data_IF_499524758789
#
_entry.id   IF_499524758789
#
_cell.length_a   1.000
_cell.length_b   1.000
_cell.length_c   1.000
_cell.angle_alpha   90.00
_cell.angle_beta   90.00
_cell.angle_gamma   90.00
#
_symmetry.space_group_name_H-M   'P 1'
#
loop_
_entity.id
_entity.type
_entity.pdbx_description
1 polymer ?
#
# COMPACT_ATOMS: atom_id res chain seq x y z
N UNK A 1 -20.61 -105.26 -25.61
CA UNK A 1 -19.23 -105.29 -24.83
C UNK A 1 -18.83 -103.93 -25.46
N UNK A 2 -19.53 -102.67 -24.56
CA UNK A 2 -18.94 -101.13 -24.45
C UNK A 2 -18.82 -100.76 -23.58
N UNK A 3 -17.81 -100.39 -22.46
CA UNK A 3 -18.00 -99.37 -21.56
C UNK A 3 -18.30 -98.11 -21.83
N UNK A 4 -18.83 -97.26 -21.24
CA UNK A 4 -18.95 -95.82 -21.60
C UNK A 4 -17.93 -95.25 -20.46
N UNK A 5 -17.25 -94.58 -20.26
CA UNK A 5 -16.69 -93.87 -19.06
C UNK A 5 -16.99 -92.38 -19.22
N UNK A 6 -17.67 -91.87 -17.91
CA UNK A 6 -17.67 -90.64 -17.65
C UNK A 6 -16.81 -89.93 -17.45
N UNK A 7 -16.93 -88.36 -18.10
CA UNK A 7 -16.18 -87.37 -17.57
C UNK A 7 -16.70 -86.29 -16.75
N UNK A 8 -16.15 -86.42 -15.92
CA UNK A 8 -16.63 -85.73 -14.51
C UNK A 8 -16.27 -84.25 -14.70
N UNK A 9 -17.02 -83.42 -14.81
CA UNK A 9 -16.56 -81.68 -15.21
C UNK A 9 -16.71 -81.26 -13.75
N UNK A 10 -15.53 -80.78 -13.46
CA UNK A 10 -15.16 -80.20 -12.43
C UNK A 10 -15.27 -78.28 -12.17
N UNK A 11 -16.31 -77.87 -11.65
CA UNK A 11 -16.84 -76.25 -11.75
C UNK A 11 -15.85 -75.51 -10.61
N UNK A 12 -14.82 -75.29 -11.75
CA UNK A 12 -13.81 -74.31 -10.70
C UNK A 12 -14.25 -72.97 -10.21
N UNK A 13 -14.91 -72.61 -9.50
CA UNK A 13 -15.84 -71.40 -9.30
C UNK A 13 -14.37 -70.20 -8.61
N UNK A 14 -14.19 -69.14 -9.65
CA UNK A 14 -13.62 -68.07 -9.43
C UNK A 14 -14.28 -67.01 -8.91
N UNK A 15 -13.88 -66.74 -7.85
CA UNK A 15 -14.76 -65.88 -6.76
C UNK A 15 -13.83 -64.48 -6.86
N UNK A 16 -14.14 -63.64 -7.63
CA UNK A 16 -13.63 -62.26 -8.18
C UNK A 16 -14.05 -61.30 -6.63
N UNK A 17 -13.07 -61.25 -6.10
CA UNK A 17 -13.48 -60.18 -5.02
C UNK A 17 -12.96 -58.55 -6.21
N UNK A 18 -14.00 -57.70 -5.55
CA UNK A 18 -14.26 -57.06 -6.75
C UNK A 18 -13.27 -55.60 -5.09
N UNK A 19 -12.10 -54.88 -4.87
CA UNK A 19 -12.05 -54.26 -4.40
C UNK A 19 -12.76 -53.02 -4.97
N UNK A 20 -13.25 -52.66 -4.19
CA UNK A 20 -14.12 -51.11 -4.85
C UNK A 20 -13.15 -50.03 -3.71
N UNK A 21 -12.19 -49.76 -4.85
CA UNK A 21 -11.01 -48.63 -3.93
C UNK A 21 -11.97 -46.97 -4.10
N UNK A 22 -12.30 -47.18 -3.04
CA UNK A 22 -13.30 -45.99 -2.31
C UNK A 22 -12.14 -44.60 -2.27
N UNK A 23 -11.75 -43.77 -3.69
CA UNK A 23 -11.30 -42.61 -4.00
C UNK A 23 -11.88 -41.85 -3.08
N UNK A 24 -11.40 -41.36 -2.30
CA UNK A 24 -11.65 -40.08 -0.94
C UNK A 24 -11.41 -38.94 -2.32
N UNK A 25 -12.08 -38.47 -2.90
CA UNK A 25 -11.52 -37.30 -3.50
C UNK A 25 -11.72 -36.09 -2.72
N UNK A 26 -10.05 -36.49 -1.99
CA UNK A 26 -10.38 -34.69 -1.20
C UNK A 26 -10.57 -33.88 -2.02
N UNK A 27 -11.82 -32.64 -1.77
CA UNK A 27 -12.05 -31.58 -1.98
C UNK A 27 -10.63 -31.07 -1.20
N UNK A 28 -9.94 -30.58 -2.53
CA UNK A 28 -8.95 -29.31 -1.80
C UNK A 28 -9.77 -28.11 -1.74
N UNK A 29 -9.78 -28.01 -0.13
CA UNK A 29 -10.32 -27.13 0.48
C UNK A 29 -10.10 -25.95 0.04
N UNK A 30 -10.57 -25.04 -1.10
CA UNK A 30 -10.29 -23.86 -1.51
C UNK A 30 -9.53 -22.61 -0.72
N UNK A 31 -8.93 -21.73 -0.75
CA UNK A 31 -7.66 -21.18 0.11
C UNK A 31 -9.42 -20.26 0.39
N UNK A 32 -8.60 -20.23 1.56
CA UNK A 32 -9.68 -18.49 1.83
C UNK A 32 -9.47 -17.11 1.54
N UNK A 33 -10.10 -16.33 0.76
CA UNK A 33 -9.87 -15.24 -0.06
C UNK A 33 -9.54 -14.32 1.01
N UNK A 34 -8.13 -13.70 1.33
CA UNK A 34 -7.71 -12.64 2.27
C UNK A 34 -7.33 -11.69 1.22
N UNK A 35 -6.54 -10.39 2.59
CA UNK A 35 -5.74 -9.05 2.51
C UNK A 35 -4.78 -9.41 3.43
N UNK A 36 -3.27 -8.73 2.42
CA UNK A 36 -1.75 -8.42 2.99
C UNK A 36 -2.56 -6.93 3.37
N UNK A 37 -1.59 -6.58 4.34
CA UNK A 37 -1.85 -5.29 4.84
C UNK A 37 -0.42 -4.72 5.14
N UNK A 38 0.62 -3.70 4.66
CA UNK A 38 1.83 -3.76 5.26
C UNK A 38 1.60 -1.86 4.65
N UNK A 39 2.36 -1.28 5.79
CA UNK A 39 2.70 -0.15 5.95
C UNK A 39 4.09 0.30 5.35
N UNK A 40 3.95 1.84 4.88
CA UNK A 40 5.57 2.27 4.77
C UNK A 40 6.39 2.18 5.72
N UNK A 41 7.45 2.37 5.79
CA UNK A 41 8.30 2.33 6.67
C UNK A 41 9.39 3.56 6.80
N UNK A 42 9.89 4.43 7.42
CA UNK A 42 10.74 4.88 7.19
C UNK A 42 11.81 5.07 8.16
N UNK A 43 13.03 5.24 7.94
CA UNK A 43 14.42 4.98 8.69
C UNK A 43 15.78 5.75 8.46
N UNK A 44 16.83 5.92 9.46
CA UNK A 44 18.07 6.18 8.73
C UNK A 44 18.80 4.89 8.51
N UNK A 45 20.12 5.16 7.48
CA UNK A 45 21.00 3.94 7.12
C UNK A 45 21.73 3.37 8.48
N UNK A 46 21.70 2.05 8.21
CA UNK A 46 22.25 1.49 9.34
C UNK A 46 21.25 1.36 10.99
N UNK A 47 19.92 1.80 10.59
CA UNK A 47 19.63 1.80 11.63
C UNK A 47 18.27 0.63 11.46
N UNK A 48 17.78 -0.39 12.81
CA UNK A 48 16.90 -0.92 13.15
C UNK A 48 15.28 -0.81 12.58
N UNK A 49 15.05 -1.05 11.66
CA UNK A 49 13.35 -0.68 11.38
C UNK A 49 12.38 -2.12 11.58
N UNK A 50 11.02 -1.92 12.26
CA UNK A 50 10.09 -2.53 12.87
C UNK A 50 8.87 -1.93 11.24
N UNK A 51 8.89 -3.24 10.29
CA UNK A 51 7.85 -3.68 9.65
C UNK A 51 7.01 -4.39 9.62
N UNK A 52 5.38 -4.16 10.08
CA UNK A 52 4.22 -4.35 10.36
C UNK A 52 3.14 -5.01 8.97
N UNK A 53 2.71 -6.38 9.35
CA UNK A 53 2.18 -6.63 8.44
C UNK A 53 0.91 -7.34 9.31
N UNK A 54 0.10 -7.02 8.24
CA UNK A 54 -1.72 -7.70 9.23
C UNK A 54 -2.05 -8.53 7.85
N UNK A 55 -2.57 -9.94 8.32
CA UNK A 55 -3.19 -10.80 7.03
C UNK A 55 -4.93 -10.46 8.06
N UNK A 56 -5.34 -9.94 6.93
CA UNK A 56 -6.99 -10.22 7.09
C UNK A 56 -7.93 -11.19 6.26
N UNK A 57 -8.84 -11.63 6.41
CA UNK A 57 -9.96 -12.63 5.77
C UNK A 57 -10.50 -11.18 5.10
N UNK A 58 -11.14 -11.49 3.65
CA UNK A 58 -12.24 -10.71 3.06
C UNK A 58 -13.33 -10.68 3.44
N UNK A 59 -13.72 -11.89 4.21
CA UNK A 59 -15.12 -11.65 4.74
C UNK A 59 -15.10 -11.31 6.28
N UNK A 60 -15.86 -10.78 6.79
CA UNK A 60 -15.80 -10.62 8.42
C UNK A 60 -15.64 -11.94 8.77
N UNK A 61 -14.51 -12.01 9.64
CA UNK A 61 -13.68 -13.68 10.43
C UNK A 61 -13.01 -13.50 11.22
N UNK A 62 -12.47 -14.16 12.07
CA UNK A 62 -11.21 -14.11 13.01
C UNK A 62 -10.17 -14.04 12.39
N UNK A 63 -8.90 -13.21 13.23
CA UNK A 63 -7.88 -12.84 12.72
C UNK A 63 -7.25 -14.69 12.09
N UNK A 64 -6.62 -14.65 11.06
CA UNK A 64 -5.81 -15.68 10.83
C UNK A 64 -4.26 -15.68 11.65
N UNK A 65 -4.17 -16.71 12.77
CA UNK A 65 -3.22 -16.98 13.20
C UNK A 65 -2.11 -17.88 12.75
N UNK A 66 -0.86 -18.19 12.61
CA UNK A 66 0.04 -19.45 11.88
C UNK A 66 0.32 -18.98 10.51
N UNK A 67 -0.16 -18.30 10.16
CA UNK A 67 0.01 -17.82 8.47
C UNK A 67 1.37 -17.51 8.56
N UNK A 68 2.38 -17.83 7.58
CA UNK A 68 3.72 -17.98 7.16
C UNK A 68 3.83 -16.71 5.76
N UNK A 69 4.43 -16.15 6.39
CA UNK A 69 4.93 -14.66 5.20
C UNK A 69 6.38 -14.52 5.45
N UNK A 70 6.64 -14.12 3.65
CA UNK A 70 7.58 -13.86 3.56
C UNK A 70 8.13 -12.51 3.34
N UNK A 71 8.95 -11.73 3.60
CA UNK A 71 9.17 -10.35 3.49
C UNK A 71 10.31 -10.37 3.01
N UNK A 72 10.37 -9.68 1.68
CA UNK A 72 11.68 -9.19 1.11
C UNK A 72 11.71 -7.63 0.54
N UNK A 73 12.82 -7.31 0.40
CA UNK A 73 13.55 -5.90 0.00
C UNK A 73 14.07 -6.10 -1.44
N UNK A 74 13.77 -4.70 -1.82
CA UNK A 74 14.38 -5.00 -3.67
C UNK A 74 14.20 -6.48 -4.37
N UNK A 75 13.48 -7.08 -3.98
CA UNK A 75 12.75 -8.59 -4.89
C UNK A 75 13.95 -9.77 -3.90
N UNK A 76 14.74 -9.22 -2.98
CA UNK A 76 15.63 -10.29 -2.24
C UNK A 76 14.51 -10.81 -0.60
N UNK A 77 14.82 -12.08 -0.65
CA UNK A 77 14.31 -12.70 0.53
C UNK A 77 14.76 -12.13 1.80
N UNK A 78 14.34 -11.27 2.83
CA UNK A 78 15.21 -10.80 3.81
C UNK A 78 14.88 -11.76 5.06
N UNK A 79 13.34 -11.93 5.26
CA UNK A 79 12.41 -12.76 6.80
C UNK A 79 11.67 -13.43 6.30
N UNK A 80 11.49 -14.20 7.44
CA UNK A 80 10.31 -14.99 7.45
C UNK A 80 9.54 -15.16 8.56
N UNK A 81 8.52 -15.27 8.93
CA UNK A 81 7.72 -14.93 9.55
C UNK A 81 6.19 -15.52 10.03
N UNK A 82 5.44 -15.96 11.52
CA UNK A 82 4.90 -16.55 11.19
C UNK A 82 3.96 -15.46 12.47
N UNK A 83 2.58 -15.22 11.53
CA UNK A 83 1.08 -14.42 12.23
C UNK A 83 0.80 -14.86 13.68
N UNK A 84 0.66 -13.91 14.40
CA UNK A 84 0.51 -14.11 15.85
C UNK A 84 -1.48 -14.35 15.92
N UNK A 85 -1.74 -14.62 17.50
CA UNK A 85 -3.82 -14.66 17.01
C UNK A 85 -4.23 -13.49 17.01
N UNK A 86 -3.57 -12.20 16.87
CA UNK A 86 -4.00 -10.40 16.04
C UNK A 86 -4.23 -10.73 14.67
N UNK A 87 -3.64 -12.12 13.48
CA UNK A 87 -3.00 -12.03 12.21
C UNK A 87 -1.84 -10.47 11.98
N UNK A 88 -1.06 -10.45 13.05
CA UNK A 88 -0.10 -9.35 13.03
C UNK A 88 1.39 -10.38 13.44
N UNK A 89 2.16 -9.95 12.26
CA UNK A 89 3.33 -10.16 11.81
C UNK A 89 4.62 -9.02 11.98
N UNK A 90 5.72 -8.75 12.96
CA UNK A 90 6.76 -8.01 13.18
C UNK A 90 7.90 -8.69 12.13
N UNK A 91 8.71 -7.85 11.52
CA UNK A 91 10.47 -8.09 11.07
C UNK A 91 10.89 -6.82 11.30
N UNK A 92 12.07 -7.09 12.08
CA UNK A 92 12.90 -6.49 12.14
C UNK A 92 14.11 -6.24 11.43
N UNK A 93 14.35 -4.94 10.85
CA UNK A 93 15.08 -4.85 9.67
C UNK A 93 16.13 -4.00 9.80
N UNK A 94 17.49 -4.40 9.15
CA UNK A 94 18.48 -3.40 9.31
C UNK A 94 19.03 -2.77 7.80
N UNK A 95 18.69 -1.37 7.94
CA UNK A 95 18.68 -0.89 6.51
C UNK A 95 19.56 -0.65 6.17
N UNK A 96 20.40 -1.22 4.91
CA UNK A 96 21.86 -0.53 5.00
C UNK A 96 21.92 0.22 4.06
N UNK A 97 21.26 0.34 2.81
CA UNK A 97 20.87 0.97 1.49
C UNK A 97 20.19 2.43 1.80
N UNK A 98 20.58 3.38 1.13
CA UNK A 98 20.09 4.54 1.40
C UNK A 98 19.26 4.52 -0.16
N UNK A 99 18.11 5.41 0.26
CA UNK A 99 17.09 5.89 -0.85
C UNK A 99 15.96 4.91 -0.50
N UNK A 100 14.97 4.99 -1.32
CA UNK A 100 13.85 4.09 -1.15
C UNK A 100 13.86 2.78 -2.10
N UNK A 101 13.57 1.78 -1.31
CA UNK A 101 13.62 0.26 -1.44
C UNK A 101 12.07 -0.25 -1.41
N UNK A 102 11.69 -1.37 -2.19
CA UNK A 102 10.84 -1.74 -2.66
C UNK A 102 10.36 -3.28 -0.89
N UNK A 103 9.07 -2.44 -0.32
CA UNK A 103 9.24 -3.99 0.59
C UNK A 103 7.36 -4.36 -0.16
N UNK A 104 8.17 -5.60 -0.35
CA UNK A 104 7.46 -6.94 -0.67
C UNK A 104 7.03 -8.04 0.27
N UNK A 105 5.71 -8.23 0.28
CA UNK A 105 4.94 -9.05 1.39
C UNK A 105 4.84 -10.48 0.36
N UNK A 106 4.74 -11.60 0.72
CA UNK A 106 4.14 -12.83 0.11
C UNK A 106 3.71 -13.47 1.50
N UNK A 107 2.41 -14.12 0.95
CA UNK A 107 2.04 -15.26 1.95
C UNK A 107 3.05 -16.75 0.81
N UNK A 108 2.94 -17.45 1.86
CA UNK A 108 3.67 -19.01 1.44
C UNK A 108 2.39 -19.96 0.74
N UNK A 109 2.65 -20.90 0.29
CA UNK A 109 2.09 -21.15 -1.15
C UNK A 109 1.09 -22.52 -0.32
N UNK A 110 1.28 -22.43 0.97
CA UNK A 110 1.00 -23.55 1.78
C UNK A 110 0.20 -23.63 2.59
N UNK A 111 -0.08 -21.85 2.44
CA UNK A 111 -0.90 -21.21 3.59
C UNK A 111 -2.81 -21.63 3.10
N UNK A 112 -3.30 -21.35 4.20
CA UNK A 112 -5.42 -21.82 3.64
C UNK A 112 -5.60 -20.84 3.00
N UNK A 113 -4.89 -19.61 3.21
CA UNK A 113 -5.42 -18.21 2.69
C UNK A 113 -4.86 -17.49 1.06
N UNK A 114 -5.49 -17.52 0.50
CA UNK A 114 -4.83 -16.36 -0.64
C UNK A 114 -4.83 -15.44 -0.66
N UNK A 115 -4.01 -14.42 -1.13
CA UNK A 115 -3.79 -12.86 -0.86
C UNK A 115 -2.46 -12.86 -2.04
N UNK A 116 -2.97 -11.73 -2.82
CA UNK A 116 -1.86 -10.90 -3.67
C UNK A 116 -0.70 -10.56 -3.01
N UNK A 117 0.46 -10.62 -3.37
CA UNK A 117 1.35 -10.27 -2.83
C UNK A 117 1.32 -8.27 -2.72
N UNK A 118 1.70 -7.96 -1.72
CA UNK A 118 1.45 -6.60 -1.52
C UNK A 118 2.89 -6.03 -1.22
N UNK A 119 3.27 -4.71 -2.12
CA UNK A 119 4.24 -3.80 -2.07
C UNK A 119 3.71 -2.30 -1.10
N UNK A 120 4.77 -1.95 -0.56
CA UNK A 120 5.03 -1.17 0.27
C UNK A 120 6.60 -0.54 0.56
N UNK A 121 6.69 0.96 0.89
CA UNK A 121 7.71 1.60 0.89
C UNK A 121 8.58 1.27 1.65
N UNK A 122 10.08 1.25 2.16
CA UNK A 122 11.01 1.44 2.50
C UNK A 122 11.83 2.76 2.41
N UNK A 123 11.72 4.17 3.07
CA UNK A 123 12.56 5.20 2.95
C UNK A 123 13.46 5.36 4.04
N UNK A 124 14.90 5.28 3.44
CA UNK A 124 15.89 4.90 4.00
C UNK A 124 16.92 6.11 4.08
N UNK A 125 16.23 7.33 4.90
CA UNK A 125 16.35 8.94 4.12
C UNK A 125 17.95 9.14 5.39
N UNK A 126 18.43 10.60 5.34
CA UNK A 126 19.15 11.30 6.14
C UNK A 126 18.26 12.14 6.35
N UNK A 127 18.73 12.35 7.76
CA UNK A 127 17.32 13.89 8.42
C UNK A 127 18.18 14.72 7.98
N UNK A 128 19.37 15.63 7.56
CA UNK A 128 19.54 16.49 6.85
C UNK A 128 18.63 17.14 5.83
N UNK A 129 18.77 15.95 4.80
CA UNK A 129 17.86 16.30 3.93
C UNK A 129 16.54 16.95 3.81
N UNK A 130 15.90 17.86 3.51
CA UNK A 130 14.67 18.13 3.54
C UNK A 130 14.06 17.64 3.33
N UNK A 131 12.57 17.90 3.34
CA UNK A 131 11.09 16.86 3.19
C UNK A 131 10.26 17.98 2.98
N UNK A 132 9.70 17.24 1.73
CA UNK A 132 8.66 18.03 1.05
C UNK A 132 7.02 17.47 1.87
N UNK A 133 6.29 18.04 2.13
CA UNK A 133 5.12 17.20 2.37
C UNK A 133 3.69 17.70 1.44
N UNK A 134 3.26 16.69 0.84
CA UNK A 134 2.45 16.69 -0.70
C UNK A 134 0.62 15.84 -0.25
N UNK A 135 0.19 17.17 -0.37
CA UNK A 135 -1.45 16.56 -0.33
C UNK A 135 -1.54 15.60 -1.67
N UNK A 136 -1.74 14.53 -1.42
CA UNK A 136 -2.13 13.78 -3.07
C UNK A 136 -3.25 14.18 -3.33
N UNK A 137 -4.55 14.76 -3.20
CA UNK A 137 -5.32 15.78 -3.91
C UNK A 137 -5.10 16.70 -4.73
N UNK A 138 -3.72 17.89 -4.23
CA UNK A 138 -3.36 18.65 -4.93
C UNK A 138 -2.34 17.87 -6.23
N UNK A 139 -2.40 16.25 -6.61
CA UNK A 139 -1.66 15.52 -8.07
C UNK A 139 -2.97 15.09 -8.58
N UNK A 140 -4.12 15.38 -8.28
CA UNK A 140 -5.45 14.76 -8.72
C UNK A 140 -5.99 15.77 -9.35
N UNK A 141 -6.64 16.09 -10.65
CA UNK A 141 -7.02 16.60 -10.99
C UNK A 141 -8.62 16.62 -11.02
N UNK A 142 -9.24 17.88 -10.30
CA UNK A 142 -10.96 17.42 -10.26
C UNK A 142 -11.17 18.45 -11.64
N UNK A 143 -12.51 17.76 -11.92
CA UNK A 143 -13.44 18.27 -13.00
C UNK A 143 -14.34 19.07 -12.57
N UNK A 144 -14.09 20.08 -13.08
CA UNK A 144 -14.92 21.78 -12.86
C UNK A 144 -16.24 21.67 -12.59
N UNK A 145 -16.80 20.48 -13.50
CA UNK A 145 -18.17 19.88 -13.29
C UNK A 145 -18.43 19.66 -12.44
N UNK A 146 -17.82 18.87 -11.93
CA UNK A 146 -18.08 17.77 -10.01
C UNK A 146 -18.24 18.89 -9.10
N UNK A 147 -18.81 19.87 -9.06
CA UNK A 147 -20.07 20.41 -8.40
C UNK A 147 -20.89 19.80 -7.66
N UNK A 148 -21.77 18.95 -8.33
CA UNK A 148 -22.21 17.74 -7.56
C UNK A 148 -21.57 16.76 -6.96
N UNK A 149 -21.46 16.12 -6.01
CA UNK A 149 -21.01 15.02 -5.49
C UNK A 149 -20.97 13.65 -6.24
N UNK A 150 -20.86 13.79 -7.28
CA UNK A 150 -20.56 12.87 -8.33
C UNK A 150 -19.54 11.33 -7.23
N UNK A 151 -19.66 10.48 -7.34
CA UNK A 151 -19.31 9.20 -6.84
C UNK A 151 -17.62 9.42 -7.23
N UNK A 152 -16.65 9.80 -5.93
CA UNK A 152 -15.14 10.11 -6.43
C UNK A 152 -14.83 9.32 -6.92
N UNK A 153 -14.16 9.13 -8.00
CA UNK A 153 -13.07 8.43 -8.46
C UNK A 153 -12.10 7.26 -7.69
N UNK A 154 -12.88 6.24 -7.43
CA UNK A 154 -11.99 5.15 -6.62
C UNK A 154 -10.54 4.94 -6.64
N UNK A 155 -9.28 5.44 -5.86
CA UNK A 155 -8.24 4.69 -6.36
C UNK A 155 -8.33 2.81 -6.25
N UNK A 156 -8.27 2.56 -7.48
CA UNK A 156 -7.98 0.95 -7.64
C UNK A 156 -9.50 0.56 -7.75
N UNK A 157 -10.19 1.02 -8.80
CA UNK A 157 -11.72 1.07 -10.02
C UNK A 157 -10.41 0.82 -11.30
N UNK A 158 -11.07 -0.27 -11.85
CA UNK A 158 -10.62 -0.21 -13.42
C UNK A 158 -10.23 1.08 -13.99
N UNK A 159 -9.65 0.67 -15.28
CA UNK A 159 -8.85 1.84 -16.15
C UNK A 159 -10.25 3.19 -16.01
N UNK A 160 -11.29 3.32 -16.17
CA UNK A 160 -12.28 4.15 -16.66
C UNK A 160 -12.31 5.34 -15.53
N UNK A 161 -12.26 4.72 -14.54
CA UNK A 161 -12.56 5.71 -12.88
C UNK A 161 -11.35 5.70 -12.24
N UNK A 162 -10.37 5.97 -12.57
CA UNK A 162 -9.17 5.92 -11.73
C UNK A 162 -8.88 7.89 -11.77
N UNK A 163 -8.42 8.65 -10.83
CA UNK A 163 -8.09 9.82 -10.86
C UNK A 163 -7.08 9.78 -12.14
N UNK A 164 -7.35 11.17 -12.63
CA UNK A 164 -6.34 11.79 -13.46
C UNK A 164 -5.60 12.64 -13.03
N UNK A 165 -4.01 11.98 -13.47
CA UNK A 165 -2.96 13.32 -12.61
C UNK A 165 -2.99 14.54 -13.14
N UNK A 166 -2.78 15.95 -12.38
CA UNK A 166 -2.55 16.97 -12.93
C UNK A 166 -1.59 17.16 -13.90
N UNK A 167 -1.92 17.32 -15.09
CA UNK A 167 -0.85 17.74 -15.95
C UNK A 167 0.71 18.71 -15.14
N UNK A 168 1.80 17.87 -15.80
CA UNK A 168 3.44 18.54 -15.11
C UNK A 168 3.26 18.22 -13.48
N UNK A 169 2.75 17.77 -12.98
CA UNK A 169 2.70 17.68 -11.47
C UNK A 169 3.71 17.04 -10.72
N UNK A 170 3.51 15.47 -11.75
CA UNK A 170 4.88 14.24 -11.85
C UNK A 170 6.27 14.94 -11.81
N UNK A 171 6.06 15.58 -13.37
CA UNK A 171 7.36 16.05 -13.61
C UNK A 171 8.12 17.14 -12.47
N UNK A 172 7.82 18.22 -12.46
CA UNK A 172 7.78 19.08 -11.34
C UNK A 172 8.39 18.50 -10.08
N UNK A 173 7.28 17.78 -9.44
CA UNK A 173 7.93 16.72 -8.44
C UNK A 173 8.94 15.95 -8.36
N UNK A 174 9.12 15.13 -9.28
CA UNK A 174 10.69 14.67 -9.58
C UNK A 174 11.91 15.53 -9.23
N UNK A 175 11.52 16.66 -10.45
CA UNK A 175 12.58 17.84 -10.39
C UNK A 175 12.79 18.26 -8.79
N UNK A 176 11.95 18.08 -8.29
CA UNK A 176 12.11 18.84 -6.89
C UNK A 176 12.90 17.76 -5.99
N UNK A 177 12.29 16.79 -6.28
CA UNK A 177 12.69 15.45 -5.11
C UNK A 177 14.66 14.73 -5.93
N UNK A 178 14.76 15.34 -7.28
CA UNK A 178 15.99 14.58 -7.87
C UNK A 178 16.95 15.74 -7.03
N UNK A 179 17.54 16.84 -6.54
CA UNK A 179 17.93 17.51 -6.25
C UNK A 179 17.70 18.27 -4.44
N UNK A 180 16.71 18.35 -4.34
CA UNK A 180 16.92 18.66 -2.91
C UNK A 180 15.63 18.35 -1.72
N UNK A 181 14.64 17.75 -2.24
CA UNK A 181 13.37 17.21 -1.22
C UNK A 181 13.99 15.38 -1.30
N UNK A 182 13.46 15.04 -0.03
CA UNK A 182 12.41 13.60 -0.33
C UNK A 182 10.64 14.11 -0.06
N UNK A 183 10.74 13.00 -0.45
CA UNK A 183 8.79 13.58 -0.66
C UNK A 183 8.20 12.56 0.93
N UNK A 184 7.27 12.83 1.27
CA UNK A 184 6.36 12.71 2.37
C UNK A 184 4.86 12.77 1.76
N UNK A 185 3.79 11.75 0.64
CA UNK A 185 2.83 11.96 0.71
C UNK A 185 1.77 11.66 1.45
N UNK A 186 0.52 12.58 1.85
CA UNK A 186 -0.26 12.46 2.68
C UNK A 186 -1.47 12.50 1.66
N UNK A 187 -2.71 12.18 2.58
CA UNK A 187 -4.45 12.26 1.75
C UNK A 187 -5.09 12.06 3.24
N UNK A 188 -6.30 12.39 2.56
CA UNK A 188 -7.25 12.93 3.90
C UNK A 188 -8.02 11.67 3.30
N UNK A 189 -7.99 10.49 4.31
CA UNK A 189 -8.84 9.37 4.24
C UNK A 189 -10.31 9.54 3.96
N UNK A 190 -10.64 10.71 5.05
CA UNK A 190 -12.09 10.62 4.93
C UNK A 190 -12.98 11.74 3.65
N UNK A 191 -12.16 12.70 3.09
CA UNK A 191 -12.52 13.71 2.19
C UNK A 191 -11.70 13.79 0.76
N UNK A 192 -12.32 14.38 0.08
CA UNK A 192 -11.57 14.28 -1.27
C UNK A 192 -11.64 13.20 -2.11
N UNK A 193 -11.16 13.51 -3.13
CA UNK A 193 -10.83 12.37 -4.70
C UNK A 193 -10.10 10.91 -3.82
N UNK A 194 -9.30 11.11 -2.49
CA UNK A 194 -8.60 9.94 -2.76
C UNK A 194 -8.94 9.13 -1.33
N UNK A 195 -10.36 9.81 -0.79
CA UNK A 195 -10.83 9.12 0.49
C UNK A 195 -11.38 7.71 0.36
N UNK A 196 -11.36 6.83 1.06
CA UNK A 196 -11.07 5.66 1.64
C UNK A 196 -10.04 4.85 0.27
N UNK A 197 -9.65 5.38 0.05
CA UNK A 197 -8.16 4.68 -0.65
C UNK A 197 -7.26 3.83 0.29
N UNK A 198 -6.48 2.93 -0.05
CA UNK A 198 -5.77 2.08 1.21
C UNK A 198 -3.85 3.03 0.78
N UNK A 199 -3.52 2.80 1.80
CA UNK A 199 -1.85 3.47 1.48
C UNK A 199 -1.52 2.52 -0.10
N UNK A 200 -1.66 1.23 -0.58
CA UNK A 200 -1.43 0.41 -1.79
C UNK A 200 -2.18 0.97 -2.62
N UNK A 201 -3.13 1.15 -3.08
CA UNK A 201 -4.02 2.12 -4.06
C UNK A 201 -3.19 3.43 -4.08
N UNK A 202 -3.06 4.46 -2.95
CA UNK A 202 -2.03 5.34 -3.56
C UNK A 202 -0.90 5.21 -4.33
N UNK A 203 0.08 4.20 -3.81
CA UNK A 203 1.32 4.10 -3.79
C UNK A 203 0.96 3.61 -5.54
N UNK A 204 0.43 2.73 -5.93
CA UNK A 204 0.09 2.20 -7.10
C UNK A 204 -0.47 3.27 -8.48
N UNK A 205 -1.17 3.95 -7.47
CA UNK A 205 -1.73 5.45 -8.73
C UNK A 205 -0.42 6.12 -8.87
N UNK A 206 0.39 6.75 -7.58
CA UNK A 206 1.46 7.41 -7.89
C UNK A 206 2.59 7.03 -8.79
N UNK A 207 2.65 5.61 -8.88
CA UNK A 207 3.66 4.86 -9.50
C UNK A 207 3.38 4.70 -10.95
N UNK A 208 1.80 4.51 -11.24
CA UNK A 208 1.70 4.39 -12.37
C UNK A 208 1.76 5.54 -13.43
N UNK A 209 1.28 6.87 -12.26
CA UNK A 209 1.38 8.32 -12.94
C UNK A 209 2.63 8.72 -12.77
N UNK A 210 4.10 8.13 -12.20
CA UNK A 210 5.55 8.21 -12.94
C UNK A 210 5.80 9.61 -11.46
N UNK A 211 5.04 9.03 -10.79
CA UNK A 211 5.39 10.46 -9.14
C UNK A 211 6.29 9.50 -8.83
N UNK A 212 7.77 10.59 -8.08
CA UNK A 212 8.93 9.95 -7.63
C UNK A 212 8.19 9.17 -6.02
N UNK A 213 8.66 8.48 -6.20
CA UNK A 213 8.72 7.46 -4.88
C UNK A 213 9.37 8.00 -3.87
N UNK A 214 8.22 8.14 -2.56
CA UNK A 214 8.22 8.83 -1.02
C UNK A 214 7.09 7.47 -0.06
N UNK A 215 8.07 8.62 0.98
CA UNK A 215 6.82 7.62 2.07
C UNK A 215 5.22 8.34 2.31
N UNK A 216 4.68 7.53 1.73
CA UNK A 216 3.18 7.55 1.68
C UNK A 216 2.68 7.41 3.08
N UNK A 217 2.26 8.30 3.95
CA UNK A 217 1.87 8.65 5.44
C UNK A 217 0.59 8.15 5.11
N UNK A 218 -0.07 6.98 5.97
CA UNK A 218 -1.34 6.75 6.48
C UNK A 218 -1.90 7.69 7.56
N UNK A 219 -2.90 8.44 7.66
CA UNK A 219 -3.61 9.33 8.37
C UNK A 219 -3.67 8.62 9.48
N UNK A 220 -3.81 8.48 10.78
CA UNK A 220 -4.21 8.28 11.78
C UNK A 220 -5.57 8.45 12.32
N UNK A 221 -5.98 8.13 13.18
CA UNK A 221 -7.05 8.40 13.95
C UNK A 221 -7.28 9.87 14.36
N UNK A 222 -5.97 10.50 14.80
CA UNK A 222 -5.46 12.32 14.95
C UNK A 222 -5.34 12.73 13.78
N UNK A 223 -5.93 12.54 12.27
CA UNK A 223 -5.62 13.26 11.69
C UNK A 223 -4.33 13.38 10.83
N UNK A 224 -4.04 14.51 10.49
CA UNK A 224 -2.67 14.26 9.28
C UNK A 224 -1.87 15.48 10.67
N UNK A 225 -2.18 15.81 11.46
CA UNK A 225 -1.05 16.60 12.72
C UNK A 225 -0.71 15.65 13.71
N UNK A 226 -1.16 14.68 14.17
CA UNK A 226 -1.06 13.53 14.49
C UNK A 226 0.39 12.91 13.71
N UNK A 227 0.07 12.56 12.32
CA UNK A 227 1.24 12.21 11.78
C UNK A 227 2.28 12.90 11.35
N UNK A 228 1.81 14.11 11.65
CA UNK A 228 3.13 15.24 11.27
C UNK A 228 3.92 15.12 12.74
N UNK A 229 3.37 15.17 13.75
CA UNK A 229 3.71 15.18 15.26
C UNK A 229 4.78 13.79 15.24
N UNK A 230 3.86 12.65 14.88
CA UNK A 230 5.30 11.71 15.20
C UNK A 230 6.17 11.64 14.34
N UNK A 231 5.96 11.87 13.36
CA UNK A 231 7.40 11.89 12.26
C UNK A 231 8.02 13.38 13.00
N UNK A 232 7.69 13.69 13.66
CA UNK A 232 8.24 14.92 14.02
C UNK A 232 9.39 14.41 15.68
N UNK A 233 8.29 13.49 15.80
CA UNK A 233 9.17 12.95 17.36
C UNK A 233 9.87 11.90 17.03
N UNK A 234 9.71 11.17 15.93
CA UNK A 234 11.11 10.22 15.68
C UNK A 234 12.14 10.98 14.99
N UNK A 235 12.45 12.35 15.38
CA UNK A 235 12.99 13.58 14.74
C UNK A 235 13.21 13.83 13.01
N UNK A 236 12.13 13.41 12.39
CA UNK A 236 12.24 13.72 11.40
C UNK A 236 11.85 15.40 11.08
N UNK A 237 13.01 16.25 11.41
CA UNK A 237 12.84 17.72 12.01
C UNK A 237 12.72 19.01 10.50
N UNK A 238 13.65 18.21 9.34
CA UNK A 238 13.65 18.83 8.20
C UNK A 238 12.14 18.94 7.25
N UNK A 239 11.20 18.49 7.95
CA UNK A 239 9.57 19.53 7.26
C UNK A 239 9.41 20.69 7.05
N UNK A 240 10.32 21.17 6.08
CA UNK A 240 9.66 22.47 6.44
C UNK A 240 9.06 23.51 5.15
N UNK A 241 8.67 22.53 4.28
CA UNK A 241 7.90 22.79 3.28
C UNK A 241 6.48 21.81 2.61
N UNK A 242 5.54 22.66 2.24
CA UNK A 242 4.45 21.36 1.50
C UNK A 242 3.86 22.02 0.47
N UNK A 243 3.40 21.03 0.15
CA UNK A 243 2.25 21.72 -1.11
C UNK A 243 1.23 20.88 -0.90
N UNK A 244 0.10 21.73 -1.39
CA UNK A 244 -1.41 21.34 -1.28
C UNK A 244 -2.41 22.23 -2.03
N UNK A 245 -3.63 21.64 -1.86
CA UNK A 245 -4.73 22.28 -3.10
C UNK A 245 -5.89 23.21 -1.80
N UNK A 246 -5.90 22.26 -0.39
CA UNK A 246 -6.92 22.60 0.76
C UNK A 246 -6.53 23.79 1.23
N UNK A 247 -7.34 24.68 2.33
CA UNK A 247 -7.25 25.28 2.97
C UNK A 247 -6.83 24.78 4.24
N UNK A 248 -7.54 24.23 4.23
CA UNK A 248 -7.32 23.17 5.57
C UNK A 248 -6.30 22.56 6.07
N UNK A 249 -5.22 22.09 4.27
CA UNK A 249 -3.90 21.67 4.62
C UNK A 249 -3.15 22.46 4.68
N UNK A 250 -3.08 24.06 4.17
CA UNK A 250 -2.52 24.99 4.25
C UNK A 250 -2.28 25.45 6.08
N UNK A 251 -3.48 25.58 6.36
CA UNK A 251 -3.67 26.07 7.90
C UNK A 251 -2.70 25.44 8.80
N UNK A 252 -2.65 23.85 8.44
CA UNK A 252 -2.30 23.26 9.60
C UNK A 252 -0.70 22.73 9.73
N UNK A 253 -0.01 23.07 8.24
CA UNK A 253 1.44 23.23 8.13
C UNK A 253 1.56 23.95 8.31
N UNK A 254 0.90 25.81 8.09
CA UNK A 254 1.45 26.79 9.17
C UNK A 254 1.37 26.87 10.37
N UNK A 255 0.40 26.10 10.75
CA UNK A 255 0.67 25.49 12.79
C UNK A 255 1.86 24.72 12.84
N UNK A 256 2.22 24.10 12.24
CA UNK A 256 3.75 23.66 12.01
C UNK A 256 4.62 23.95 11.94
N UNK A 257 4.28 25.35 11.35
CA UNK A 257 5.58 26.49 10.85
C UNK A 257 6.19 26.02 9.24
N UNK A 258 5.50 25.81 9.05
CA UNK A 258 6.06 25.11 7.50
C UNK A 258 5.78 26.46 6.62
N UNK A 259 6.56 26.44 5.66
CA UNK A 259 6.23 27.26 4.10
C UNK A 259 5.17 26.37 3.01
N UNK A 260 4.07 26.71 2.60
CA UNK A 260 2.92 26.29 2.04
C UNK A 260 2.86 27.14 0.78
N UNK A 261 3.15 26.10 -0.35
CA UNK A 261 2.36 26.62 -1.48
C UNK A 261 0.86 25.58 -1.84
N UNK A 262 -0.26 26.70 -1.80
CA UNK A 262 -1.25 25.83 -2.56
C UNK A 262 -1.25 26.29 -4.35
N UNK A 263 -1.99 25.06 -4.24
CA UNK A 263 -1.75 24.63 -6.02
C UNK A 263 -3.13 24.03 -6.43
N UNK A 264 -4.20 24.39 -7.22
CA UNK A 264 -4.65 25.27 -8.12
C UNK A 264 -4.66 26.44 -6.97
N UNK A 265 -4.54 27.70 -7.66
CA UNK A 265 -4.74 29.10 -6.62
C UNK A 265 -6.16 29.15 -5.85
N UNK A 266 -6.56 29.35 -4.34
CA UNK A 266 -7.57 29.07 -4.11
C UNK A 266 -8.58 30.50 -4.40
N UNK A 267 -10.14 30.03 -4.36
CA UNK A 267 -10.77 31.53 -4.24
C UNK A 267 -10.17 32.90 -3.54
N UNK A 268 -10.58 34.06 -4.07
CA UNK A 268 -10.19 34.91 -3.28
C UNK A 268 -10.91 35.18 -2.15
N UNK A 269 -9.96 35.37 -1.07
CA UNK A 269 -9.74 35.79 0.37
C UNK A 269 -9.41 33.96 0.87
N UNK A 270 -9.39 32.91 0.16
CA UNK A 270 -9.22 31.63 1.38
C UNK A 270 -8.24 31.15 1.36
N UNK A 271 -7.15 31.85 0.33
CA UNK A 271 -5.59 31.44 0.84
C UNK A 271 -5.63 32.24 2.07
N UNK A 272 -5.02 30.88 3.17
CA UNK A 272 -4.15 31.76 4.36
C UNK A 272 -2.96 32.64 4.52
N UNK A 273 -2.87 33.83 5.06
CA UNK A 273 -2.23 34.88 4.69
C UNK A 273 -0.72 34.47 4.57
N UNK A 274 0.01 33.26 4.83
CA UNK A 274 1.29 33.07 5.08
C UNK A 274 1.22 32.28 4.04
N UNK A 275 0.49 31.52 3.84
CA UNK A 275 0.92 30.67 2.49
C UNK A 275 0.76 31.64 0.71
N UNK A 276 1.74 30.87 0.39
CA UNK A 276 1.81 31.41 -1.31
C UNK A 276 0.80 30.23 -1.78
N UNK A 277 0.42 30.92 -3.21
CA UNK A 277 -0.18 30.48 -4.48
C UNK A 277 0.48 30.15 -5.67
N UNK A 278 -0.19 29.17 -6.26
CA UNK A 278 0.47 28.76 -7.95
C UNK A 278 -0.60 28.58 -8.40
N UNK A 279 -0.22 29.17 -9.68
CA UNK A 279 -1.80 28.92 -10.78
C UNK A 279 -1.22 26.99 -11.28
N UNK A 280 -0.04 26.84 -11.44
CA UNK A 280 0.06 25.00 -11.67
C UNK A 280 1.71 25.11 -11.19
N UNK A 281 1.87 23.80 -11.94
CA UNK A 281 3.19 22.96 -10.70
C UNK A 281 4.10 23.65 -11.49
N UNK A 282 4.38 24.30 -12.80
CA UNK A 282 5.53 24.93 -13.23
C UNK A 282 5.66 26.18 -12.21
N UNK A 283 4.84 26.56 -11.66
CA UNK A 283 5.27 28.23 -10.61
C UNK A 283 5.55 27.24 -8.64
N UNK A 284 5.00 26.01 -9.09
CA UNK A 284 5.26 25.74 -7.50
C UNK A 284 6.59 25.31 -7.24
N UNK A 285 7.25 25.03 -8.50
CA UNK A 285 8.91 24.92 -8.02
C UNK A 285 9.49 26.10 -7.69
N UNK A 286 9.18 27.88 -8.72
CA UNK A 286 9.62 28.83 -8.15
C UNK A 286 9.43 29.81 -6.66
N UNK A 287 8.06 28.97 -6.12
CA UNK A 287 7.80 29.38 -4.25
C UNK A 287 8.45 28.47 -3.34
N UNK A 288 8.74 27.55 -3.84
CA UNK A 288 9.20 26.46 -2.59
C UNK A 288 11.16 27.30 -2.50
#
# INVERSE_FOLDING_TARGET
MAEVGGLGLRIVGFVLFAVVALATTGEAAGKVPGTLIVRDALTLPNHSVRIEVQVAVKTAGPPLSGVVLHLQIDGKEVATGKTGESGQVSFDYLAKMRGTNVISVLIDQEAPIAAEKVDATLCVWERRRPIVVVEVDALVQQDPASATPAPSPVMGATDDTAPIPVPEAAEELARLTQYYYNVVYVWNYEQGPTRNASSGQVRRWLGAHQFPAGFVATSTSGGLNATLDALKSDGWTTMKSGIGRTRGFADMLLQHRMEVVVVPELPKGELPRKAKSAKDWKEVRKKL
#
